data_IF_288131553657
#
_entry.id   IF_288131553657
#
_cell.length_a   1.000
_cell.length_b   1.000
_cell.length_c   1.000
_cell.angle_alpha   90.00
_cell.angle_beta   90.00
_cell.angle_gamma   90.00
#
_symmetry.space_group_name_H-M   'P 1'
#
loop_
_entity.id
_entity.type
_entity.pdbx_description
1 polymer ?
#
# COMPACT_ATOMS: atom_id res chain seq x y z
N UNK A 1 -4.83 -13.92 -20.26
CA UNK A 1 -5.89 -13.38 -19.94
C UNK A 1 -6.92 -13.00 -18.71
N UNK A 2 -7.27 -14.37 -18.72
CA UNK A 2 -8.20 -14.92 -18.16
C UNK A 2 -8.58 -14.53 -16.29
N UNK A 3 -6.75 -14.72 -15.88
CA UNK A 3 -6.63 -14.95 -14.48
C UNK A 3 -6.48 -13.29 -13.84
N UNK A 4 -6.05 -12.25 -14.78
CA UNK A 4 -6.16 -10.94 -13.97
C UNK A 4 -7.46 -9.95 -13.99
N UNK A 5 -8.81 -11.38 -14.72
CA UNK A 5 -10.16 -10.43 -14.72
C UNK A 5 -10.73 -10.99 -13.91
N UNK A 6 -10.51 -12.27 -13.04
CA UNK A 6 -10.49 -12.58 -11.77
C UNK A 6 -10.08 -11.95 -10.47
N UNK A 7 -8.81 -11.59 -10.81
CA UNK A 7 -7.74 -11.31 -9.40
C UNK A 7 -8.77 -10.67 -8.17
N UNK A 8 -9.66 -9.30 -8.68
CA UNK A 8 -10.68 -8.75 -7.52
C UNK A 8 -11.08 -8.95 -7.49
N UNK A 9 -11.99 -10.01 -7.46
CA UNK A 9 -12.87 -10.82 -6.89
C UNK A 9 -12.25 -11.66 -5.93
N UNK A 10 -11.39 -12.68 -6.07
CA UNK A 10 -10.37 -13.59 -5.61
C UNK A 10 -10.33 -12.90 -4.23
N UNK A 11 -9.84 -11.55 -4.22
CA UNK A 11 -9.01 -10.83 -3.49
C UNK A 11 -10.20 -10.24 -2.36
N UNK A 12 -11.36 -9.73 -3.12
CA UNK A 12 -12.54 -9.52 -2.15
C UNK A 12 -13.25 -10.52 -1.23
N UNK A 13 -13.09 -11.59 -2.05
CA UNK A 13 -13.34 -12.79 -1.14
C UNK A 13 -12.90 -13.32 -0.07
N UNK A 14 -11.51 -13.03 -0.32
CA UNK A 14 -10.29 -13.09 0.74
C UNK A 14 -10.11 -11.99 1.77
N UNK A 15 -11.18 -10.95 0.98
CA UNK A 15 -10.43 -9.53 2.02
C UNK A 15 -9.92 -9.24 2.93
N UNK A 16 -10.02 -9.83 4.13
CA UNK A 16 -9.69 -10.01 5.58
C UNK A 16 -8.14 -10.38 5.61
N UNK A 17 -8.38 -11.39 5.17
CA UNK A 17 -6.46 -12.28 4.77
C UNK A 17 -5.54 -11.41 4.07
N UNK A 18 -6.28 -10.55 3.06
CA UNK A 18 -5.80 -9.25 2.10
C UNK A 18 -5.12 -7.82 3.27
N UNK A 19 -6.22 -8.07 4.02
CA UNK A 19 -5.69 -6.53 4.78
C UNK A 19 -5.05 -7.05 6.14
N UNK A 20 -5.40 -8.54 6.77
CA UNK A 20 -4.49 -9.04 7.50
C UNK A 20 -2.13 -8.78 6.95
N UNK A 21 -2.34 -9.27 5.54
CA UNK A 21 -1.62 -9.54 4.98
C UNK A 21 -0.60 -7.72 5.05
N UNK A 22 -1.82 -6.48 4.99
CA UNK A 22 -1.19 -5.41 4.49
C UNK A 22 -0.74 -4.94 5.83
N UNK A 23 -1.39 -5.24 7.24
CA UNK A 23 -0.83 -5.09 8.04
C UNK A 23 0.36 -5.75 8.76
N UNK A 24 0.39 -6.82 8.67
CA UNK A 24 1.55 -7.77 8.88
C UNK A 24 2.63 -6.96 8.29
N UNK A 25 2.34 -6.74 7.01
CA UNK A 25 3.77 -5.97 6.20
C UNK A 25 4.11 -4.83 7.20
N UNK A 26 3.24 -3.93 6.99
CA UNK A 26 3.42 -2.53 8.04
C UNK A 26 3.91 -2.97 9.35
N UNK A 27 3.62 -3.81 10.20
CA UNK A 27 4.07 -4.05 11.22
C UNK A 27 5.61 -4.59 10.89
N UNK A 28 6.01 -5.50 10.16
CA UNK A 28 7.08 -6.06 10.04
C UNK A 28 7.84 -5.03 10.02
N UNK A 29 7.87 -4.00 8.96
CA UNK A 29 8.07 -2.79 8.41
C UNK A 29 8.45 -1.81 9.47
N UNK A 30 7.73 -1.65 9.91
CA UNK A 30 7.97 -0.74 11.85
C UNK A 30 9.03 -1.02 12.45
N UNK A 31 8.47 -2.37 12.48
CA UNK A 31 10.08 -3.15 13.71
C UNK A 31 11.14 -3.10 13.08
N UNK A 32 11.58 -3.54 11.77
CA UNK A 32 12.66 -3.28 11.44
C UNK A 32 13.33 -1.64 11.26
N UNK A 33 12.02 -0.82 11.58
CA UNK A 33 12.51 0.19 11.46
C UNK A 33 13.16 1.00 12.88
N UNK A 34 12.30 0.54 13.47
CA UNK A 34 12.05 0.40 15.06
C UNK A 34 13.53 -0.16 16.03
N UNK A 35 14.13 -1.10 15.06
CA UNK A 35 14.81 -1.67 15.70
C UNK A 35 16.56 -1.20 14.85
N UNK A 36 16.48 -0.13 14.28
CA UNK A 36 17.62 0.59 13.50
C UNK A 36 17.95 -0.27 12.63
N UNK A 37 17.25 -1.47 11.79
CA UNK A 37 18.36 -2.05 11.02
C UNK A 37 18.19 -1.61 9.63
N UNK A 38 17.33 -0.24 9.23
CA UNK A 38 17.21 0.31 7.78
C UNK A 38 16.66 1.61 8.32
N UNK A 39 17.63 2.93 7.35
CA UNK A 39 17.63 3.87 7.86
C UNK A 39 16.52 4.50 7.83
N UNK A 40 16.27 5.96 8.98
CA UNK A 40 15.12 6.36 8.98
C UNK A 40 14.48 7.44 7.45
N UNK A 41 13.55 7.08 6.86
CA UNK A 41 13.04 7.37 5.63
C UNK A 41 11.79 8.01 6.08
N UNK A 42 11.47 9.35 6.25
CA UNK A 42 10.49 10.08 6.08
C UNK A 42 8.80 9.38 4.99
N UNK A 43 9.59 9.22 3.87
CA UNK A 43 8.63 8.57 2.65
C UNK A 43 8.62 7.07 3.03
N UNK A 44 9.22 6.39 3.72
CA UNK A 44 9.00 4.99 4.16
C UNK A 44 7.74 4.51 5.44
N UNK A 45 8.38 5.58 6.53
CA UNK A 45 7.33 5.53 7.65
C UNK A 45 5.84 6.20 6.82
N UNK A 46 5.58 6.97 6.37
CA UNK A 46 4.28 7.47 5.75
C UNK A 46 3.78 6.14 5.16
N UNK A 47 4.56 5.47 3.87
CA UNK A 47 4.18 4.92 3.05
C UNK A 47 3.84 3.43 3.70
N UNK A 48 4.32 2.99 4.66
CA UNK A 48 4.29 1.41 6.00
C UNK A 48 2.50 2.02 6.35
N UNK A 49 2.92 3.26 7.19
CA UNK A 49 1.59 3.83 8.07
C UNK A 49 0.29 3.36 7.11
N UNK A 50 0.49 4.24 6.06
CA UNK A 50 -0.71 4.15 4.94
C UNK A 50 -1.30 2.66 4.86
N UNK A 51 -0.12 1.72 4.60
CA UNK A 51 -0.74 0.38 3.99
C UNK A 51 -1.19 -0.11 5.22
N UNK A 52 -0.74 -0.48 6.06
CA UNK A 52 -1.45 -0.51 7.58
C UNK A 52 -2.82 -0.04 7.68
N UNK A 53 -2.77 1.08 8.02
CA UNK A 53 -4.48 1.94 7.78
C UNK A 53 -5.42 1.39 7.22
N UNK A 54 -4.89 1.53 5.28
CA UNK A 54 -5.50 1.05 4.53
C UNK A 54 -6.11 -0.68 4.61
N UNK A 55 -5.36 -1.26 5.23
CA UNK A 55 -5.45 -2.65 5.64
C UNK A 55 -6.43 -2.69 6.83
N UNK A 56 -6.51 -2.41 7.53
CA UNK A 56 -7.39 -2.26 8.88
C UNK A 56 -8.54 -1.74 8.49
N UNK A 57 -8.79 -0.54 7.10
CA UNK A 57 -10.00 0.03 6.63
C UNK A 57 -11.26 -1.02 5.80
N UNK A 58 -10.41 -2.30 5.25
CA UNK A 58 -10.23 -2.96 4.32
C UNK A 58 -10.88 -4.32 5.56
N UNK A 59 -10.71 -4.41 6.28
CA UNK A 59 -11.18 -5.57 7.48
C UNK A 59 -12.66 -5.08 8.08
N UNK A 60 -12.49 -4.01 7.95
CA UNK A 60 -14.08 -3.51 8.74
C UNK A 60 -15.00 -4.21 8.28
N UNK A 61 -16.29 -4.23 8.99
CA UNK A 61 -17.65 -4.96 8.55
C UNK A 61 -18.11 -5.05 7.28
N UNK A 62 -18.21 -3.29 7.50
CA UNK A 62 -18.65 -2.43 6.13
C UNK A 62 -17.04 -1.47 5.25
N UNK A 63 -16.42 -2.37 4.41
CA UNK A 63 -15.69 -1.01 3.72
C UNK A 63 -16.21 0.00 3.08
N UNK A 64 -17.49 -0.47 2.34
CA UNK A 64 -18.56 0.71 1.63
C UNK A 64 -19.10 1.78 2.47
N UNK A 65 -19.31 1.64 3.91
CA UNK A 65 -19.25 2.99 4.72
C UNK A 65 -18.61 4.10 4.38
N UNK A 66 -19.27 5.23 4.25
CA UNK A 66 -19.05 6.52 3.57
C UNK A 66 -17.40 7.02 4.55
N UNK A 67 -17.17 6.95 6.01
CA UNK A 67 -16.35 7.54 6.40
C UNK A 67 -15.57 6.77 5.99
N UNK A 68 -15.19 4.89 6.06
CA UNK A 68 -13.97 4.67 5.48
C UNK A 68 -13.90 4.80 4.26
N UNK A 69 -14.45 5.22 3.21
CA UNK A 69 -14.33 5.52 1.88
C UNK A 69 -13.79 6.89 2.32
N UNK A 70 -14.22 7.93 2.90
CA UNK A 70 -13.04 9.22 3.08
C UNK A 70 -11.69 8.77 3.70
N UNK A 71 -11.70 7.99 4.80
CA UNK A 71 -10.58 7.84 5.07
C UNK A 71 -9.77 7.44 4.47
N UNK A 72 -9.47 6.66 4.00
CA UNK A 72 -9.04 5.41 2.95
C UNK A 72 -9.03 6.68 1.39
N UNK A 73 -9.46 7.61 1.13
CA UNK A 73 -8.74 8.21 0.17
C UNK A 73 -7.96 9.50 0.70
N UNK A 74 -8.42 10.24 1.66
CA UNK A 74 -7.69 11.09 2.63
C UNK A 74 -6.12 10.16 2.48
N UNK A 75 -6.28 8.67 2.90
CA UNK A 75 -4.73 8.35 3.39
C UNK A 75 -4.25 7.80 1.95
N UNK A 76 -4.59 7.49 1.36
CA UNK A 76 -4.52 6.97 -0.21
C UNK A 76 -3.99 8.09 -0.94
N UNK A 77 -4.72 9.53 -1.09
CA UNK A 77 -3.92 10.48 -1.32
C UNK A 77 -2.86 10.84 -0.99
N UNK A 78 -2.78 11.00 0.23
CA UNK A 78 -0.72 11.31 1.31
C UNK A 78 -0.58 10.25 0.56
N UNK A 79 -0.08 8.87 0.95
CA UNK A 79 0.41 7.67 0.61
C UNK A 79 1.05 7.43 -0.30
N UNK A 80 -0.11 7.96 -1.65
CA UNK A 80 0.24 8.01 -2.87
C UNK A 80 1.30 8.88 -3.31
N UNK A 81 0.89 10.32 -2.86
CA UNK A 81 2.08 11.62 -3.25
C UNK A 81 3.46 11.10 -2.67
N UNK A 82 3.57 10.79 -1.08
CA UNK A 82 4.79 9.88 -0.47
C UNK A 82 5.67 9.43 -1.45
N UNK A 83 4.28 7.84 -1.92
CA UNK A 83 5.38 6.53 -2.73
C UNK A 83 5.39 7.34 -3.88
N UNK A 84 5.00 8.13 -4.51
CA UNK A 84 4.94 8.79 -6.11
C UNK A 84 6.27 9.98 -6.05
N UNK A 85 6.44 10.59 -5.12
CA UNK A 85 7.85 11.31 -4.97
C UNK A 85 9.06 10.59 -4.54
N UNK A 86 8.92 9.98 -3.90
CA UNK A 86 10.43 8.94 -3.68
C UNK A 86 10.53 8.29 -4.73
N UNK A 87 9.42 7.81 -5.30
CA UNK A 87 9.39 6.86 -6.75
C UNK A 87 10.28 7.14 -7.99
N UNK A 88 9.62 8.60 -7.99
CA UNK A 88 10.10 9.72 -8.79
C UNK A 88 11.31 10.46 -8.96
N UNK A 89 12.11 10.60 -7.62
CA UNK A 89 13.23 10.90 -7.42
C UNK A 89 14.07 9.63 -7.47
N UNK A 90 13.73 8.56 -7.55
CA UNK A 90 14.75 7.30 -7.96
C UNK A 90 14.82 6.99 -9.51
N UNK A 91 13.62 7.54 -10.07
CA UNK A 91 13.87 7.75 -11.62
C UNK A 91 14.34 8.48 -11.92
N UNK A 92 14.46 9.85 -11.21
CA UNK A 92 15.76 11.16 -11.65
C UNK A 92 16.99 11.01 -11.81
N UNK A 93 17.07 9.87 -10.43
CA UNK A 93 18.90 9.39 -10.18
C UNK A 93 19.32 8.48 -11.25
N UNK A 94 17.90 7.72 -11.47
CA UNK A 94 18.41 6.64 -13.02
C UNK A 94 19.17 7.68 -13.82
N UNK A 95 17.97 8.50 -14.96
CA UNK A 95 18.61 9.27 -15.28
C UNK A 95 19.35 10.46 -15.73
N UNK A 96 20.00 10.52 -14.50
CA UNK A 96 21.43 11.32 -13.99
C UNK A 96 22.73 10.66 -14.00
N UNK A 97 22.71 9.23 -13.94
CA UNK A 97 23.71 8.14 -14.33
C UNK A 97 23.75 8.20 -13.00
N UNK A 98 23.36 8.59 -11.69
CA UNK A 98 24.03 8.56 -10.04
C UNK A 98 23.23 7.60 -9.75
N UNK A 99 22.36 6.38 -10.14
CA UNK A 99 21.72 5.62 -9.24
C UNK A 99 22.61 4.62 -9.41
N UNK A 100 22.85 3.85 -8.12
CA UNK A 100 23.57 2.59 -7.38
C UNK A 100 22.66 1.54 -6.83
N UNK A 101 22.31 0.17 -7.84
CA UNK A 101 21.95 -1.05 -7.03
C UNK A 101 22.48 -1.04 -5.59
N UNK A 102 23.57 -1.27 -5.37
CA UNK A 102 24.41 -1.35 -4.16
C UNK A 102 24.39 -2.92 -4.03
N UNK A 103 24.86 -3.53 -3.08
CA UNK A 103 25.11 -5.02 -2.44
C UNK A 103 23.53 -5.49 -2.02
N UNK A 104 22.78 -4.26 -1.64
CA UNK A 104 21.17 -4.78 -0.84
C UNK A 104 20.32 -3.98 -1.89
N UNK A 105 20.40 -4.24 -3.25
CA UNK A 105 19.09 -4.40 -4.00
C UNK A 105 17.78 -4.31 -4.27
N UNK A 106 17.54 -5.24 -2.98
CA UNK A 106 16.49 -5.47 -2.48
C UNK A 106 15.52 -4.74 -1.52
N UNK A 107 16.36 -3.51 -0.86
CA UNK A 107 15.75 -2.63 0.19
C UNK A 107 15.84 -1.40 -0.61
N UNK A 108 15.91 -1.10 -2.22
CA UNK A 108 16.38 0.16 -3.19
C UNK A 108 14.94 0.82 -2.88
N UNK A 109 15.14 2.16 -2.43
CA UNK A 109 13.89 2.92 -2.14
C UNK A 109 13.08 3.05 -3.55
N UNK A 110 13.55 3.22 -4.63
CA UNK A 110 12.69 3.31 -5.66
C UNK A 110 11.84 1.89 -6.03
N UNK A 111 12.44 0.78 -5.55
CA UNK A 111 12.11 -0.61 -6.32
C UNK A 111 10.77 -0.42 -4.77
N UNK A 112 10.98 -0.31 -3.47
CA UNK A 112 10.12 -0.47 -2.44
C UNK A 112 8.92 0.26 -2.92
N UNK A 113 9.37 1.75 -2.90
CA UNK A 113 8.38 2.92 -3.18
C UNK A 113 7.45 2.25 -4.47
N UNK A 114 7.57 1.69 -5.48
CA UNK A 114 6.80 1.11 -6.40
C UNK A 114 5.47 0.14 -6.20
N UNK A 115 6.03 -0.28 -5.04
CA UNK A 115 5.76 -1.30 -4.38
C UNK A 115 4.48 -0.86 -3.43
N UNK A 116 4.76 -0.28 -3.24
CA UNK A 116 4.14 0.58 -2.13
C UNK A 116 3.15 1.86 -2.76
N UNK A 117 3.47 1.88 -4.12
CA UNK A 117 2.45 2.55 -5.03
C UNK A 117 1.23 1.44 -5.31
N UNK A 118 1.83 0.19 -5.71
CA UNK A 118 0.77 -0.97 -6.32
C UNK A 118 0.06 -1.54 -4.88
N UNK A 119 0.29 -1.29 -3.58
CA UNK A 119 0.28 -1.74 -2.70
C UNK A 119 -1.24 -0.69 -2.28
N UNK A 120 -1.25 0.77 -2.28
CA UNK A 120 -1.85 1.21 -1.91
C UNK A 120 -2.92 1.36 -2.74
N UNK A 121 -2.76 1.59 -4.04
CA UNK A 121 -3.69 1.75 -4.85
C UNK A 121 -4.18 0.74 -4.76
N UNK A 122 -3.64 -0.81 -5.00
CA UNK A 122 -4.47 -2.15 -4.63
C UNK A 122 -6.02 -2.06 -3.41
N UNK A 123 -5.62 -2.07 -2.71
CA UNK A 123 -5.96 -1.37 -1.31
C UNK A 123 -7.48 -0.79 -1.36
N UNK A 124 -6.56 0.21 -1.67
CA UNK A 124 -7.99 1.70 -2.05
C UNK A 124 -9.57 1.31 -3.04
N UNK A 125 -8.57 0.56 -4.31
CA UNK A 125 -9.41 0.09 -5.55
C UNK A 125 -10.32 -1.11 -4.34
N UNK A 126 -9.65 -1.78 -3.66
CA UNK A 126 -10.28 -2.94 -3.28
C UNK A 126 -11.51 -2.50 -1.91
N UNK A 127 -11.54 -1.78 -1.27
CA UNK A 127 -12.34 -0.82 -0.72
C UNK A 127 -13.39 -0.10 -1.71
N UNK A 128 -13.08 0.28 -2.29
CA UNK A 128 -14.12 1.30 -3.39
C UNK A 128 -14.90 0.05 -3.92
N UNK A 129 -14.31 -0.95 -4.63
CA UNK A 129 -15.50 -2.24 -5.55
C UNK A 129 -16.21 -3.00 -4.37
N UNK A 130 -15.95 -2.90 -3.32
CA UNK A 130 -16.63 -3.57 -2.44
C UNK A 130 -18.32 -2.99 -2.24
N UNK A 131 -18.62 -3.90 -2.82
CA UNK A 131 -20.51 -3.81 -3.16
C UNK A 131 -21.37 -4.41 -1.86
N UNK A 132 -21.27 -3.40 -0.57
CA UNK A 132 -22.33 -4.01 -0.02
C UNK A 132 -23.70 -4.68 -0.69
N UNK A 133 -23.72 -6.40 -0.38
CA UNK A 133 -24.91 -6.69 -1.24
C UNK A 133 -26.03 -6.45 -0.34
N UNK A 134 -27.30 -5.56 -1.20
CA UNK A 134 -27.95 -4.81 -0.74
C UNK A 134 -29.01 -5.74 0.25
N UNK A 135 -28.77 -6.25 1.55
CA UNK A 135 -29.34 -7.13 2.44
C UNK A 135 -30.03 -6.04 3.44
N UNK A 136 -31.05 -4.87 2.59
CA UNK A 136 -32.03 -4.18 3.30
C UNK A 136 -32.89 -3.94 1.93
N UNK A 137 -33.82 -4.34 1.43
CA UNK A 137 -35.29 -4.71 2.71
C UNK A 137 -35.96 -3.97 2.00
#
# INVERSE_FOLDING_TARGET
>A
MIVFDRLPDLLLRHRRIVGAVAIAIAVLTWTIDLAGLVYECPFCRSQRTVIGLLGLLLMLPNPAHWLVRYLSAVFAVFGLTAASTQHFRGWANIMSGEFKWGEQWFVNPWMLSGFAIGIITGLLLLIWTWKREQSVG
#
